data_IF_002205776541
#
_entry.id   IF_002205776541
#
_cell.length_a   1.000
_cell.length_b   1.000
_cell.length_c   1.000
_cell.angle_alpha   90.00
_cell.angle_beta   90.00
_cell.angle_gamma   90.00
#
_symmetry.space_group_name_H-M   'P 1'
#
loop_
_entity.id
_entity.type
_entity.pdbx_description
1 polymer ?
#
# COMPACT_ATOMS: atom_id res chain seq x y z
N UNK A 1 -1.29 -11.66 -13.76
CA UNK A 1 -1.47 -11.06 -14.67
C UNK A 1 -0.66 -9.54 -14.23
N UNK A 2 0.63 -8.91 -14.94
CA UNK A 2 0.84 -7.78 -14.63
C UNK A 2 0.55 -6.51 -14.40
N UNK A 3 -0.10 -5.95 -13.55
CA UNK A 3 -0.64 -4.46 -13.98
C UNK A 3 0.29 -3.72 -14.77
N UNK A 4 -1.02 -2.46 -15.15
CA UNK A 4 -0.06 -1.74 -16.23
C UNK A 4 0.73 -0.63 -15.19
N UNK A 5 1.58 -0.32 -16.16
CA UNK A 5 2.93 0.39 -15.68
C UNK A 5 2.30 1.76 -15.17
N UNK A 6 0.63 2.44 -15.91
CA UNK A 6 0.17 3.49 -15.15
C UNK A 6 -0.27 3.07 -14.37
N UNK A 7 -0.77 1.87 -14.00
CA UNK A 7 -1.81 2.09 -12.01
C UNK A 7 -0.54 2.55 -11.60
N UNK A 8 0.60 1.78 -11.36
CA UNK A 8 1.76 1.93 -10.47
C UNK A 8 2.55 3.79 -10.32
N UNK A 9 2.07 4.18 -11.77
CA UNK A 9 2.26 5.27 -11.52
C UNK A 9 1.10 6.84 -10.99
N UNK A 10 -0.07 6.17 -11.61
CA UNK A 10 -0.76 7.03 -10.44
C UNK A 10 -0.98 6.48 -8.90
N UNK A 11 -0.80 5.33 -8.55
CA UNK A 11 -0.39 4.74 -7.22
C UNK A 11 0.64 6.01 -6.59
N UNK A 12 1.73 5.41 -7.14
CA UNK A 12 2.71 6.61 -6.95
C UNK A 12 2.79 8.32 -6.80
N UNK A 13 1.68 9.00 -7.34
CA UNK A 13 1.32 10.08 -7.71
C UNK A 13 0.25 10.58 -6.44
N UNK A 14 -0.88 9.79 -6.57
CA UNK A 14 -1.51 9.56 -5.46
C UNK A 14 -0.77 9.66 -3.94
N UNK A 15 -0.17 8.64 -3.63
CA UNK A 15 1.13 8.79 -2.53
C UNK A 15 1.51 9.75 -2.19
N UNK A 16 2.38 10.29 -2.97
CA UNK A 16 3.08 11.31 -2.84
C UNK A 16 2.30 13.02 -2.59
N UNK A 17 0.79 12.60 -2.98
CA UNK A 17 -0.11 13.52 -2.76
C UNK A 17 -0.06 13.74 -1.44
N UNK A 18 -0.18 12.94 -0.74
CA UNK A 18 -0.51 12.35 0.69
C UNK A 18 0.96 12.56 1.87
N UNK A 19 1.94 12.14 1.02
CA UNK A 19 3.50 12.35 1.87
C UNK A 19 3.49 14.00 1.60
N UNK A 20 3.46 14.79 0.80
CA UNK A 20 2.97 15.90 0.61
C UNK A 20 2.44 16.84 1.68
N UNK A 21 1.58 16.45 1.85
CA UNK A 21 0.59 16.83 2.96
C UNK A 21 0.75 16.36 4.74
N UNK A 22 2.27 15.65 4.53
CA UNK A 22 2.46 15.17 5.84
C UNK A 22 1.83 14.30 6.32
N UNK A 23 0.89 13.49 5.63
CA UNK A 23 0.39 12.31 6.12
C UNK A 23 1.91 10.77 5.86
N UNK A 24 1.55 10.30 7.28
CA UNK A 24 2.39 9.43 7.41
C UNK A 24 1.96 7.93 6.55
N UNK A 25 3.02 7.17 6.34
CA UNK A 25 2.94 5.69 5.43
C UNK A 25 3.82 4.78 6.35
N UNK A 26 3.04 3.68 6.25
CA UNK A 26 3.53 2.17 6.37
C UNK A 26 2.94 1.32 5.63
N UNK A 27 3.97 -0.01 5.24
CA UNK A 27 3.99 -1.36 5.10
C UNK A 27 4.46 -2.04 6.10
N UNK A 28 3.47 -3.22 6.53
CA UNK A 28 3.94 -4.35 7.29
C UNK A 28 3.98 -3.59 8.63
N UNK A 29 3.73 -2.74 9.12
CA UNK A 29 4.44 -2.32 10.50
C UNK A 29 5.51 -0.99 10.33
N UNK A 30 5.97 -1.26 9.51
CA UNK A 30 7.76 -0.08 9.14
C UNK A 30 7.33 1.24 8.25
N UNK A 31 7.53 2.39 9.02
CA UNK A 31 7.77 3.59 7.99
C UNK A 31 8.15 3.77 7.13
N UNK A 32 8.09 3.67 5.55
CA UNK A 32 8.12 3.60 4.15
C UNK A 32 7.62 5.02 3.79
N UNK A 33 8.09 5.38 2.30
CA UNK A 33 7.98 6.53 1.32
C UNK A 33 7.19 5.84 0.51
N UNK A 34 6.47 6.90 -0.13
CA UNK A 34 5.66 6.43 -1.56
C UNK A 34 6.41 5.49 -2.87
N UNK A 35 7.89 5.65 -3.01
CA UNK A 35 8.35 4.80 -3.76
C UNK A 35 8.29 3.18 -3.59
N UNK A 36 8.44 3.58 -2.10
CA UNK A 36 9.25 1.78 -1.08
C UNK A 36 7.40 1.14 -1.30
N UNK A 37 6.36 1.86 -1.27
CA UNK A 37 5.37 1.10 -1.20
C UNK A 37 4.66 0.40 -2.61
N UNK A 38 5.22 1.28 -3.69
CA UNK A 38 4.90 1.23 -4.95
C UNK A 38 5.61 -0.02 -5.28
N UNK A 39 6.96 0.09 -5.04
CA UNK A 39 7.83 -1.07 -4.91
C UNK A 39 7.60 -2.04 -4.64
N UNK A 40 7.37 -2.19 -3.64
CA UNK A 40 6.74 -3.86 -3.06
C UNK A 40 5.21 -4.03 -3.72
N UNK A 41 4.08 -3.35 -3.97
CA UNK A 41 2.95 -3.41 -4.90
C UNK A 41 3.76 -4.12 -6.27
N UNK A 42 4.71 -3.80 -6.74
CA UNK A 42 5.05 -4.03 -8.15
C UNK A 42 6.12 -5.87 -8.36
N UNK A 43 6.45 -5.88 -6.85
CA UNK A 43 7.26 -7.06 -6.21
C UNK A 43 6.27 -8.25 -6.25
N UNK A 44 4.62 -7.79 -5.83
CA UNK A 44 3.98 -9.00 -5.47
C UNK A 44 2.82 -9.29 -6.26
N UNK A 45 1.95 -10.07 -6.07
CA UNK A 45 0.62 -10.15 -6.83
C UNK A 45 -0.53 -9.16 -6.48
N UNK A 46 -1.27 -9.25 -7.74
CA UNK A 46 -2.14 -8.52 -7.16
C UNK A 46 -3.17 -8.65 -6.42
N UNK A 47 -3.21 -7.23 -5.56
CA UNK A 47 -4.42 -7.86 -4.20
C UNK A 47 -4.05 -8.59 -3.37
N UNK A 48 -2.50 -7.97 -3.13
CA UNK A 48 -1.77 -8.51 -1.86
C UNK A 48 -1.99 -7.56 -0.46
N UNK A 49 -1.79 -6.41 -0.62
CA UNK A 49 -2.04 -5.88 0.35
C UNK A 49 -3.39 -4.63 0.25
N UNK A 50 -3.31 -4.84 1.78
CA UNK A 50 -4.54 -4.00 2.20
C UNK A 50 -4.40 -2.44 2.49
N UNK A 51 -4.89 -1.25 2.35
CA UNK A 51 -4.86 -0.23 2.74
C UNK A 51 -5.90 0.14 3.41
N UNK A 52 -5.33 0.50 5.20
CA UNK A 52 -6.14 1.44 6.10
C UNK A 52 -5.87 2.94 5.92
N UNK A 53 -6.87 3.72 6.04
CA UNK A 53 -6.76 5.01 6.39
C UNK A 53 -6.73 5.31 8.24
N UNK A 54 -5.87 5.59 9.02
CA UNK A 54 -5.70 6.09 10.10
C UNK A 54 -6.15 7.60 9.98
N UNK A 55 -7.57 8.20 10.84
CA UNK A 55 -8.29 9.37 10.53
C UNK A 55 -7.76 10.01 11.94
N UNK A 56 -7.88 11.73 12.18
CA UNK A 56 -8.03 12.24 13.56
C UNK A 56 -9.31 12.46 14.08
N UNK A 57 -9.33 12.99 14.93
CA UNK A 57 -10.65 13.30 15.79
C UNK A 57 -11.64 14.27 14.50
N UNK A 58 -10.87 15.19 14.36
CA UNK A 58 -11.73 15.71 12.84
C UNK A 58 -11.91 15.16 11.76
N UNK A 59 -11.25 13.73 11.49
CA UNK A 59 -11.99 13.05 10.16
C UNK A 59 -11.17 13.12 9.33
N UNK A 60 -9.64 13.89 9.96
CA UNK A 60 -8.63 14.19 8.35
C UNK A 60 -7.84 13.51 8.73
N UNK A 61 -7.58 12.71 7.48
CA UNK A 61 -5.89 11.48 7.28
C UNK A 61 -5.13 11.61 7.76
N UNK A 62 -4.48 10.95 8.59
CA UNK A 62 -3.00 10.73 9.41
C UNK A 62 -2.16 10.19 9.00
N UNK A 63 -2.51 9.00 8.41
CA UNK A 63 -1.71 8.09 7.52
C UNK A 63 -2.39 7.41 7.24
N UNK A 64 -1.37 6.47 6.12
CA UNK A 64 -2.44 5.36 5.37
C UNK A 64 -0.96 4.00 6.03
N UNK A 65 -2.08 3.21 6.07
CA UNK A 65 -1.53 1.66 6.88
C UNK A 65 -1.20 0.54 5.58
N UNK A 66 -0.08 -0.18 5.25
CA UNK A 66 -0.51 -1.42 4.10
C UNK A 66 -0.14 -2.20 4.44
N UNK A 67 -0.65 -3.38 4.67
CA UNK A 67 -1.06 -4.88 5.47
C UNK A 67 -0.75 -5.93 4.29
N UNK A 68 0.04 -7.01 4.37
CA UNK A 68 -0.03 -7.70 3.27
C UNK A 68 -0.87 -8.96 4.17
N UNK A 69 -2.18 -9.20 3.30
CA UNK A 69 -3.11 -10.11 3.53
C UNK A 69 -2.63 -11.18 2.92
N UNK A 70 -1.61 -11.48 1.96
CA UNK A 70 -1.42 -13.08 1.63
C UNK A 70 0.37 -13.01 1.85
N UNK A 71 0.50 -12.88 3.52
CA UNK A 71 2.08 -13.26 4.25
C UNK A 71 2.60 -14.48 3.74
N UNK A 72 1.35 -15.82 3.42
CA UNK A 72 1.72 -17.46 3.05
C UNK A 72 1.61 -17.07 1.80
N UNK A 73 2.24 -17.59 0.67
CA UNK A 73 1.80 -17.58 -0.59
C UNK A 73 0.61 -19.01 -0.48
N UNK A 74 -0.15 -18.99 -1.27
CA UNK A 74 -1.33 -19.58 -1.65
C UNK A 74 -0.34 -21.52 -1.70
N UNK A 75 -0.75 -21.68 -0.77
CA UNK A 75 -0.34 -23.41 -0.64
C UNK A 75 -1.38 -24.36 0.05
N UNK A 76 -2.77 -23.63 0.06
CA UNK A 76 -3.75 -25.03 0.40
C UNK A 76 -4.45 -25.50 -1.12
N UNK A 77 -4.03 -25.81 -1.59
CA UNK A 77 -4.91 -27.50 -2.52
C UNK A 77 -5.17 -27.83 -1.07
N UNK A 78 -6.84 -27.69 -1.15
CA UNK A 78 -7.48 -28.22 -0.20
C UNK A 78 -8.49 -29.15 -0.89
N UNK A 79 -8.66 -30.68 -0.70
CA UNK A 79 -9.04 -31.55 -1.74
C UNK A 79 -10.60 -31.47 -2.03
#
# INVERSE_FOLDING_TARGET
>A
MKMDERVYRELFTELEGYEKRGVDMSIDGYRASPLEIVTAHMTREEGTYMRDYVLSRDGNIQALRFTDIHPYGREQNTP
#
